data_IF_404634514793
#
_entry.id   IF_404634514793
#
_cell.length_a   1.000
_cell.length_b   1.000
_cell.length_c   1.000
_cell.angle_alpha   90.00
_cell.angle_beta   90.00
_cell.angle_gamma   90.00
#
_symmetry.space_group_name_H-M   'P 1'
#
loop_
_entity.id
_entity.type
_entity.pdbx_description
1 polymer ?
#
# COMPACT_ATOMS: atom_id res chain seq x y z
N UNK A 1 -2.50 -17.10 -5.77
CA UNK A 1 -1.95 -16.08 -4.68
C UNK A 1 -3.59 -14.84 -4.21
N UNK A 2 -3.88 -15.07 -3.63
CA UNK A 2 -4.80 -13.36 -3.05
C UNK A 2 -4.01 -11.92 -3.17
N UNK A 3 -5.14 -11.68 -4.57
CA UNK A 3 -4.22 -10.10 -4.77
C UNK A 3 -3.91 -9.40 -3.51
N UNK A 4 -4.36 -9.74 -2.26
CA UNK A 4 -4.64 -8.70 -1.67
C UNK A 4 -2.97 -9.33 -0.40
N UNK A 5 -2.89 -10.29 -0.44
CA UNK A 5 -1.36 -10.62 -0.01
C UNK A 5 -0.45 -9.79 -0.61
N UNK A 6 -0.28 -9.94 -2.60
CA UNK A 6 0.74 -9.42 -3.36
C UNK A 6 0.70 -7.52 -2.19
N UNK A 7 -0.69 -7.15 -2.51
CA UNK A 7 -0.58 -5.97 -1.96
C UNK A 7 -0.34 -5.46 -0.82
N UNK A 8 -0.32 -6.67 0.51
CA UNK A 8 0.01 -6.14 1.35
C UNK A 8 1.65 -6.18 1.57
N UNK A 9 2.40 -7.18 0.58
CA UNK A 9 3.62 -6.99 1.08
C UNK A 9 4.57 -6.26 0.12
N UNK A 10 3.87 -5.23 -0.71
CA UNK A 10 4.36 -3.95 -1.50
C UNK A 10 4.13 -3.08 -0.42
N UNK A 11 3.17 -2.83 0.19
CA UNK A 11 2.76 -1.66 1.33
C UNK A 11 3.92 -1.86 2.58
N UNK A 12 4.04 -3.20 3.24
CA UNK A 12 4.97 -3.44 3.94
C UNK A 12 6.35 -2.88 3.46
N UNK A 13 6.73 -3.23 2.01
CA UNK A 13 7.92 -3.20 1.72
C UNK A 13 8.35 -1.41 1.04
N UNK A 14 7.30 -0.54 1.58
CA UNK A 14 7.10 0.50 1.02
C UNK A 14 7.30 0.77 -0.93
N UNK A 15 6.75 -0.26 -1.89
CA UNK A 15 7.25 -0.30 -2.77
C UNK A 15 5.79 0.41 -3.45
N UNK A 16 4.92 1.53 -3.12
CA UNK A 16 3.90 2.38 -3.51
C UNK A 16 3.27 2.42 -4.46
N UNK A 17 4.39 2.66 -5.45
CA UNK A 17 3.63 2.30 -7.46
C UNK A 17 3.29 1.40 -7.34
N UNK A 18 3.76 -0.09 -6.68
CA UNK A 18 3.62 -1.74 -7.58
C UNK A 18 2.20 -2.06 -6.67
N UNK A 19 1.84 -1.38 -5.15
CA UNK A 19 0.99 -1.47 -4.75
C UNK A 19 -0.22 -1.19 -5.57
N UNK A 20 0.15 0.05 -5.88
CA UNK A 20 -1.31 0.71 -6.80
C UNK A 20 -1.37 -0.11 -7.73
N UNK A 21 -0.22 -0.42 -8.74
CA UNK A 21 -0.51 -1.30 -9.83
C UNK A 21 -1.30 -2.28 -9.50
N UNK A 22 -0.92 -3.34 -8.90
CA UNK A 22 -1.23 -4.79 -7.93
C UNK A 22 -3.10 -4.43 -7.68
N UNK A 23 -3.40 -2.78 -6.77
CA UNK A 23 -4.86 -2.91 -6.91
C UNK A 23 -5.61 -2.47 -7.86
N UNK A 24 -4.72 -1.67 -8.87
CA UNK A 24 -5.33 -1.15 -10.15
C UNK A 24 -5.98 -2.40 -11.08
N UNK A 25 -4.90 -3.16 -11.17
CA UNK A 25 -5.13 -4.79 -11.60
C UNK A 25 -6.34 -5.64 -10.78
N UNK A 26 -6.14 -5.35 -9.90
CA UNK A 26 -7.50 -6.51 -9.07
C UNK A 26 -8.75 -5.91 -9.04
N UNK A 27 -8.83 -4.92 -9.00
CA UNK A 27 -10.36 -4.04 -8.87
C UNK A 27 -10.59 -3.17 -9.68
N UNK A 28 -9.72 -3.22 -11.12
CA UNK A 28 -10.32 -2.90 -12.58
C UNK A 28 -10.65 -1.21 -12.23
N UNK A 29 -9.83 -0.55 -11.81
CA UNK A 29 -9.68 0.62 -11.34
C UNK A 29 -9.01 1.79 -11.63
N UNK A 30 -9.50 2.83 -11.51
CA UNK A 30 -8.55 4.05 -11.65
C UNK A 30 -7.64 4.45 -10.93
N UNK A 31 -6.48 5.26 -10.78
CA UNK A 31 -5.71 5.75 -10.12
C UNK A 31 -6.54 6.36 -8.48
N UNK A 32 -7.12 7.00 -8.53
CA UNK A 32 -8.09 7.83 -7.73
C UNK A 32 -8.54 6.87 -6.32
N UNK A 33 -9.33 6.13 -7.13
CA UNK A 33 -10.06 4.09 -6.56
C UNK A 33 -8.77 3.89 -6.03
N UNK A 34 -7.49 3.68 -6.35
CA UNK A 34 -6.29 2.70 -6.23
C UNK A 34 -5.77 3.17 -4.43
N UNK A 35 -5.96 4.73 -5.15
CA UNK A 35 -5.00 5.58 -3.63
C UNK A 35 -5.95 5.22 -2.73
N UNK A 36 -7.33 5.35 -2.52
CA UNK A 36 -8.22 5.50 -1.42
C UNK A 36 -7.92 3.95 -1.05
N UNK A 37 -7.68 2.79 -1.37
CA UNK A 37 -8.09 1.27 -1.44
C UNK A 37 -6.46 1.20 -0.69
N UNK A 38 -5.84 1.77 -1.58
CA UNK A 38 -4.22 1.32 -0.63
C UNK A 38 -3.87 2.25 0.57
N UNK A 39 -4.59 3.89 0.77
CA UNK A 39 -4.72 4.11 2.03
C UNK A 39 -5.14 3.48 3.33
N UNK A 40 -6.21 3.09 2.63
CA UNK A 40 -7.13 2.70 4.18
C UNK A 40 -6.92 1.33 4.50
N UNK A 41 -5.83 -0.14 3.40
CA UNK A 41 -4.90 -1.12 3.62
C UNK A 41 -3.60 -0.32 4.19
N UNK A 42 -3.16 0.54 3.97
CA UNK A 42 -1.76 1.07 4.82
C UNK A 42 -2.07 0.90 6.32
N UNK A 43 -3.11 1.56 6.27
CA UNK A 43 -3.91 2.23 7.58
C UNK A 43 -4.13 0.95 8.70
N UNK A 44 -4.60 0.12 7.93
CA UNK A 44 -5.35 -1.57 8.75
C UNK A 44 -3.94 -2.23 9.13
N UNK A 45 -2.94 -2.18 7.69
CA UNK A 45 -1.48 -3.12 8.19
C UNK A 45 -0.62 -2.56 9.24
N UNK A 46 -0.66 -0.87 9.59
CA UNK A 46 -0.14 0.00 10.62
C UNK A 46 -0.70 -0.05 11.92
N UNK A 47 -2.09 -0.43 12.22
CA UNK A 47 -2.88 -0.83 13.18
C UNK A 47 -2.51 -1.97 13.70
N UNK A 48 -2.77 -3.21 12.99
CA UNK A 48 -2.84 -5.04 13.08
C UNK A 48 -1.07 -5.51 13.11
N UNK A 49 -0.59 -4.97 12.05
CA UNK A 49 1.14 -5.50 11.69
C UNK A 49 1.85 -4.44 12.21
N UNK A 50 2.16 -3.88 12.62
CA UNK A 50 3.28 -2.68 13.02
C UNK A 50 4.60 -2.81 12.31
N UNK A 51 4.75 -4.34 13.27
CA UNK A 51 6.19 -4.94 13.27
C UNK A 51 6.75 -5.01 12.27
N UNK A 52 5.97 -5.32 11.01
CA UNK A 52 6.25 -5.56 9.88
C UNK A 52 7.07 -4.35 9.14
N UNK A 53 6.50 -2.94 9.23
CA UNK A 53 7.39 -2.05 8.64
C UNK A 53 8.43 -1.52 9.01
N UNK A 54 9.50 -1.65 8.43
CA UNK A 54 10.57 -1.47 8.82
C UNK A 54 11.12 0.36 9.18
N UNK A 55 10.16 1.28 8.44
CA UNK A 55 10.21 3.11 8.01
C UNK A 55 9.21 3.27 9.20
N UNK A 56 9.18 4.38 10.00
CA UNK A 56 7.92 4.81 10.46
C UNK A 56 7.28 5.93 9.31
N UNK A 57 5.84 6.01 9.73
CA UNK A 57 4.53 6.49 9.09
C UNK A 57 5.54 8.60 8.13
N UNK A 58 5.87 9.09 9.09
CA UNK A 58 6.41 10.39 8.33
C UNK A 58 7.34 10.30 6.87
N UNK A 59 8.02 8.97 7.44
CA UNK A 59 8.76 8.51 6.34
C UNK A 59 8.69 7.75 5.37
N UNK A 60 7.48 7.20 5.58
CA UNK A 60 6.85 5.93 4.11
C UNK A 60 6.91 6.77 3.38
N UNK A 61 6.11 7.96 3.55
CA UNK A 61 5.26 8.84 2.03
C UNK A 61 6.30 9.70 1.40
N UNK A 62 8.01 9.85 2.40
CA UNK A 62 8.65 10.21 1.32
C UNK A 62 9.06 10.36 0.31
N UNK A 63 8.97 11.32 -0.80
CA UNK A 63 9.20 11.14 -2.14
C UNK A 63 8.40 10.19 -3.03
N UNK A 64 7.15 10.67 -2.44
CA UNK A 64 5.95 10.10 -3.26
C UNK A 64 5.60 11.29 -3.54
N UNK A 65 5.17 12.45 -2.91
CA UNK A 65 4.27 13.86 -3.11
C UNK A 65 5.45 14.52 -3.67
N UNK A 66 6.56 14.20 -4.03
CA UNK A 66 7.33 15.37 -4.79
C UNK A 66 6.65 15.97 -5.88
#
# INVERSE_FOLDING_TARGET
MDAWHEVDDHIVQNRIIHGLQAIRRARECGIPSALDEFAERYRWLRENRPEDFTVGPESYWTGFYS
#
